data_IF_325106699136
#
_entry.id   IF_325106699136
#
_cell.length_a   1.000
_cell.length_b   1.000
_cell.length_c   1.000
_cell.angle_alpha   90.00
_cell.angle_beta   90.00
_cell.angle_gamma   90.00
#
_symmetry.space_group_name_H-M   'P 1'
#
loop_
_entity.id
_entity.type
_entity.pdbx_description
1 polymer ?
#
# COMPACT_ATOMS: atom_id res chain seq x y z
N UNK A 1 -37.24 20.87 7.16
CA UNK A 1 -37.58 20.14 6.53
C UNK A 1 -36.51 20.26 5.31
N UNK A 2 -35.01 19.38 5.47
CA UNK A 2 -34.53 18.92 4.14
C UNK A 2 -33.35 18.35 4.31
N UNK A 3 -33.02 17.27 4.49
CA UNK A 3 -31.49 16.69 4.68
C UNK A 3 -30.70 17.06 5.22
N UNK A 4 -30.60 16.72 6.87
CA UNK A 4 -29.09 15.73 7.08
C UNK A 4 -28.60 15.43 5.34
N UNK A 5 -27.63 16.11 5.10
CA UNK A 5 -26.59 15.50 4.43
C UNK A 5 -25.75 14.95 5.58
N UNK A 6 -26.05 13.66 5.60
CA UNK A 6 -25.26 12.52 6.24
C UNK A 6 -23.41 13.01 5.87
N UNK A 7 -22.72 14.14 6.63
CA UNK A 7 -21.72 14.36 6.21
C UNK A 7 -20.84 12.77 6.86
N UNK A 8 -20.01 12.55 5.98
CA UNK A 8 -18.92 11.09 5.99
C UNK A 8 -17.97 11.65 7.86
N UNK A 9 -18.78 11.77 8.83
CA UNK A 9 -18.28 12.40 10.47
C UNK A 9 -17.94 11.48 11.23
N UNK A 10 -17.18 11.01 11.00
CA UNK A 10 -16.20 10.64 12.35
C UNK A 10 -15.41 11.09 12.66
N UNK A 11 -15.31 11.00 13.82
CA UNK A 11 -14.19 11.76 14.91
C UNK A 11 -12.55 11.73 14.33
N UNK A 12 -11.62 12.67 13.99
CA UNK A 12 -10.38 12.12 13.21
C UNK A 12 -9.07 11.74 13.75
N UNK A 13 -10.09 11.91 15.21
CA UNK A 13 -8.88 10.56 16.30
C UNK A 13 -9.30 9.05 15.60
N UNK A 14 -10.38 8.92 15.52
CA UNK A 14 -10.98 6.86 15.28
C UNK A 14 -9.67 7.00 13.65
N UNK A 15 -9.58 7.78 12.81
CA UNK A 15 -8.69 7.79 11.70
C UNK A 15 -7.10 7.35 12.17
N UNK A 16 -6.46 8.44 12.88
CA UNK A 16 -5.47 8.44 13.73
C UNK A 16 -5.14 7.48 14.19
N UNK A 17 -5.69 6.85 14.86
CA UNK A 17 -5.68 5.33 15.62
C UNK A 17 -5.58 4.40 14.65
N UNK A 18 -6.76 3.96 13.69
CA UNK A 18 -6.15 3.18 12.17
C UNK A 18 -4.99 2.97 11.60
N UNK A 19 -4.54 4.59 11.32
CA UNK A 19 -3.15 4.72 10.39
C UNK A 19 -1.96 4.36 11.57
N UNK A 20 -1.98 4.72 12.66
CA UNK A 20 -0.71 4.07 13.79
C UNK A 20 -0.81 2.85 13.91
N UNK A 21 -2.04 2.14 13.85
CA UNK A 21 -2.00 0.89 14.24
C UNK A 21 -1.32 0.35 12.52
N UNK A 22 -2.27 0.51 11.46
CA UNK A 22 -1.83 0.56 10.24
C UNK A 22 0.48 0.37 9.84
N UNK A 23 0.63 1.20 10.79
CA UNK A 23 2.23 1.35 10.51
C UNK A 23 2.48 0.52 11.19
N UNK A 24 2.10 -0.02 12.58
CA UNK A 24 2.92 -0.66 13.31
C UNK A 24 2.70 -2.39 12.46
N UNK A 25 1.04 -2.74 12.33
CA UNK A 25 0.46 -3.72 11.58
C UNK A 25 1.92 -4.25 10.23
N UNK A 26 2.47 -3.37 9.80
CA UNK A 26 3.01 -3.31 8.18
C UNK A 26 4.71 -3.39 9.10
N UNK A 27 5.34 -2.63 9.42
CA UNK A 27 6.34 -2.60 10.35
C UNK A 27 7.11 -3.62 11.02
N UNK A 28 6.36 -3.87 11.88
CA UNK A 28 6.01 -5.48 12.69
C UNK A 28 6.84 -6.39 12.36
N UNK A 29 6.07 -7.06 11.16
CA UNK A 29 6.17 -8.69 10.36
C UNK A 29 7.41 -8.02 9.26
N UNK A 30 8.38 -7.04 9.48
CA UNK A 30 9.35 -6.65 8.25
C UNK A 30 10.24 -7.62 8.55
N UNK A 31 11.06 -7.60 9.48
CA UNK A 31 12.10 -8.34 9.97
C UNK A 31 12.45 -9.45 9.19
N UNK A 32 11.17 -10.41 9.44
CA UNK A 32 10.85 -12.01 9.62
C UNK A 32 11.07 -12.18 8.15
N UNK A 33 9.90 -11.16 7.21
CA UNK A 33 9.92 -11.29 5.92
C UNK A 33 11.17 -10.90 5.36
N UNK A 34 11.87 -9.92 5.58
CA UNK A 34 13.31 -10.41 4.80
C UNK A 34 14.20 -11.17 4.82
N UNK A 35 13.98 -11.76 6.03
CA UNK A 35 15.25 -13.20 6.30
C UNK A 35 14.78 -14.05 4.96
N UNK A 36 13.08 -14.12 4.93
CA UNK A 36 12.71 -14.48 3.89
C UNK A 36 12.52 -14.70 2.43
N UNK A 37 13.74 -12.85 2.02
CA UNK A 37 13.90 -12.51 0.82
C UNK A 37 12.71 -12.23 -0.30
N UNK A 38 11.83 -11.85 0.00
CA UNK A 38 10.54 -11.41 -0.37
C UNK A 38 10.76 -10.23 -0.59
N UNK A 39 11.53 -9.82 -1.95
CA UNK A 39 11.36 -8.54 -1.84
C UNK A 39 10.00 -7.85 -2.34
N UNK A 40 9.42 -8.29 -2.85
CA UNK A 40 7.79 -7.42 -3.03
C UNK A 40 7.02 -7.31 -1.81
N UNK A 41 7.08 -8.50 -1.37
CA UNK A 41 6.18 -8.71 -0.05
C UNK A 41 7.16 -7.22 1.30
N UNK A 42 8.07 -7.62 1.04
CA UNK A 42 9.12 -6.11 1.55
C UNK A 42 8.36 -5.04 1.46
N UNK A 43 8.69 -4.76 -0.04
CA UNK A 43 8.33 -2.92 -0.82
C UNK A 43 6.88 -3.22 -0.36
N UNK A 44 6.06 -3.85 -0.51
CA UNK A 44 4.58 -3.96 -0.05
C UNK A 44 4.70 -3.36 1.26
N UNK A 45 5.29 -3.79 2.69
CA UNK A 45 5.08 -3.61 3.80
C UNK A 45 5.84 -2.25 4.02
N UNK A 46 6.77 -1.65 3.27
CA UNK A 46 7.66 -0.48 3.80
C UNK A 46 6.55 0.39 3.00
N UNK A 47 6.30 0.46 1.77
CA UNK A 47 5.38 1.54 1.12
C UNK A 47 4.24 2.13 2.21
N UNK A 48 3.59 1.03 2.52
CA UNK A 48 2.16 0.88 3.09
C UNK A 48 2.19 1.26 4.16
N UNK A 49 3.35 0.77 5.27
CA UNK A 49 3.55 1.34 6.43
C UNK A 49 4.13 2.51 6.64
N UNK A 50 4.97 3.16 5.81
CA UNK A 50 4.91 4.91 5.43
C UNK A 50 4.15 5.70 5.25
N UNK A 51 3.21 5.24 4.37
CA UNK A 51 1.89 5.96 4.21
C UNK A 51 1.21 5.62 5.45
N UNK A 52 0.88 4.76 5.98
CA UNK A 52 0.51 5.19 7.17
C UNK A 52 1.05 5.78 8.29
N UNK A 53 2.18 5.81 8.21
CA UNK A 53 2.76 6.76 8.83
C UNK A 53 3.04 7.77 8.33
N UNK A 54 2.72 9.00 7.26
CA UNK A 54 2.49 9.69 6.79
C UNK A 54 1.14 10.26 6.67
N UNK A 55 0.11 9.44 6.95
CA UNK A 55 -1.31 9.70 6.95
C UNK A 55 -1.24 10.31 8.56
N UNK A 56 -0.82 9.15 9.30
CA UNK A 56 -0.87 9.58 10.66
C UNK A 56 -0.20 10.85 11.49
N UNK A 57 0.90 11.46 10.65
CA UNK A 57 1.06 12.94 11.40
C UNK A 57 0.93 13.83 10.48
N UNK A 58 0.17 13.73 9.67
CA UNK A 58 -0.84 14.28 8.79
C UNK A 58 -1.80 14.62 9.98
N UNK A 59 -2.53 13.47 9.72
CA UNK A 59 -3.90 13.72 10.82
C UNK A 59 -3.78 14.16 12.22
N UNK A 60 -2.60 14.34 12.74
CA UNK A 60 -2.68 15.02 13.99
C UNK A 60 -2.30 16.49 13.71
N UNK A 61 -1.18 16.87 12.97
CA UNK A 61 -0.35 18.33 12.79
C UNK A 61 -1.89 19.30 12.45
N UNK A 62 -2.72 18.31 11.38
CA UNK A 62 -4.12 19.34 10.96
C UNK A 62 -5.54 18.85 11.68
N UNK A 63 -5.45 18.37 12.38
CA UNK A 63 -6.73 18.50 13.70
C UNK A 63 -7.57 19.82 13.50
N UNK A 64 -8.33 20.26 13.27
CA UNK A 64 -9.27 21.37 13.15
C UNK A 64 -8.70 22.77 12.76
N UNK A 65 -7.68 22.27 11.69
CA UNK A 65 -6.91 23.46 11.43
C UNK A 65 -6.10 23.54 9.55
N UNK A 66 -6.25 24.49 9.08
CA UNK A 66 -5.32 24.63 7.64
C UNK A 66 -3.93 25.19 7.48
N UNK A 67 -3.55 25.48 9.28
CA UNK A 67 -2.48 26.26 8.81
C UNK A 67 -1.09 25.70 8.21
N UNK A 68 -0.20 26.47 7.38
CA UNK A 68 0.72 25.65 6.90
C UNK A 68 1.72 25.83 8.20
N UNK A 69 1.88 25.10 8.75
CA UNK A 69 3.31 24.79 10.36
C UNK A 69 4.33 24.37 9.64
N UNK A 70 4.22 23.32 8.90
CA UNK A 70 5.61 22.50 8.54
C UNK A 70 5.62 22.65 6.72
N UNK A 71 5.86 23.32 5.95
CA UNK A 71 6.12 23.26 4.70
C UNK A 71 6.81 22.68 4.12
N UNK A 72 8.00 22.16 4.95
CA UNK A 72 9.48 20.84 4.16
C UNK A 72 8.20 19.85 4.61
N UNK A 73 7.58 19.57 5.34
CA UNK A 73 7.29 18.41 5.87
C UNK A 73 6.16 18.08 4.39
N UNK A 74 4.68 18.98 4.05
CA UNK A 74 4.11 18.76 3.29
C UNK A 74 4.86 18.46 1.70
N UNK A 75 5.92 19.40 1.56
CA UNK A 75 6.48 19.25 0.02
C UNK A 75 6.98 17.48 0.33
N UNK A 76 7.35 17.10 1.17
CA UNK A 76 7.99 15.54 1.50
C UNK A 76 6.98 14.34 1.37
N UNK A 77 5.58 14.60 2.06
CA UNK A 77 4.48 13.82 2.51
C UNK A 77 3.57 14.05 1.33
N UNK A 78 3.42 14.76 0.47
CA UNK A 78 3.04 14.83 -0.86
C UNK A 78 3.31 14.20 -1.71
N UNK A 79 4.81 14.25 -2.17
CA UNK A 79 5.79 13.52 -3.08
C UNK A 79 5.64 12.88 -2.96
N UNK A 80 5.42 11.53 -1.26
CA UNK A 80 5.32 10.44 -0.96
C UNK A 80 4.07 9.83 -1.49
N UNK A 81 3.07 10.76 -1.19
CA UNK A 81 2.07 10.37 -1.43
C UNK A 81 1.61 9.76 -2.57
N UNK A 82 1.87 10.74 -3.72
CA UNK A 82 1.99 9.92 -5.35
C UNK A 82 2.50 8.58 -5.85
N UNK A 83 3.86 9.25 -5.23
CA UNK A 83 4.95 7.78 -5.21
C UNK A 83 4.02 6.65 -4.81
N UNK A 84 3.73 6.76 -3.20
CA UNK A 84 3.07 5.23 -2.71
C UNK A 84 1.53 4.64 -3.16
N UNK A 85 0.91 6.12 -4.08
CA UNK A 85 -0.22 5.18 -4.59
C UNK A 85 0.26 4.24 -5.77
N UNK A 86 1.50 4.21 -6.41
CA UNK A 86 2.14 3.60 -7.57
C UNK A 86 2.53 2.40 -7.24
N UNK A 87 3.16 2.84 -5.81
CA UNK A 87 4.17 1.57 -4.93
C UNK A 87 3.63 0.36 -4.37
N UNK A 88 2.20 0.33 -4.10
CA UNK A 88 1.43 -0.33 -3.62
C UNK A 88 1.29 -1.39 -4.90
N UNK A 89 0.71 -1.21 -5.80
CA UNK A 89 0.05 -2.02 -7.21
C UNK A 89 1.98 -2.55 -7.32
N UNK A 90 2.76 -1.66 -7.67
CA UNK A 90 3.84 -1.82 -8.27
C UNK A 90 4.50 -3.05 -7.41
N UNK A 91 4.84 -3.35 -5.98
CA UNK A 91 4.93 -4.48 -5.08
C UNK A 91 3.73 -5.43 -5.07
N UNK A 92 2.79 -5.25 -5.63
CA UNK A 92 1.52 -6.44 -5.25
C UNK A 92 2.26 -7.42 -6.97
N UNK A 93 2.45 -6.19 -8.30
CA UNK A 93 3.31 -6.69 -9.59
C UNK A 93 4.32 -7.65 -9.53
N UNK A 94 5.50 -7.02 -8.28
CA UNK A 94 6.34 -7.45 -7.70
C UNK A 94 6.38 -9.33 -6.91
N UNK A 95 5.26 -9.35 -6.35
CA UNK A 95 4.67 -10.34 -5.78
C UNK A 95 3.87 -11.39 -6.68
N UNK A 96 3.38 -11.03 -7.88
CA UNK A 96 2.58 -12.15 -8.76
C UNK A 96 3.27 -12.29 -9.71
N UNK A 97 4.61 -11.63 -9.95
CA UNK A 97 5.71 -11.70 -11.35
C UNK A 97 6.62 -13.68 -10.17
N UNK A 98 6.88 -12.64 -8.65
CA UNK A 98 7.76 -14.04 -8.16
C UNK A 98 6.43 -15.34 -8.16
N UNK A 99 5.52 -14.94 -7.99
CA UNK A 99 4.64 -16.45 -7.59
C UNK A 99 4.40 -17.23 -9.04
N UNK A 100 4.19 -16.41 -10.00
CA UNK A 100 4.50 -16.63 -11.91
C UNK A 100 5.52 -17.65 -11.98
N UNK A 101 6.31 -17.37 -11.75
CA UNK A 101 8.37 -17.74 -12.05
C UNK A 101 8.41 -19.03 -11.09
N UNK A 102 7.99 -18.67 -9.35
CA UNK A 102 7.73 -20.27 -8.80
C UNK A 102 7.01 -21.33 -9.00
N UNK A 103 5.74 -20.98 -9.87
CA UNK A 103 4.53 -21.67 -10.53
C UNK A 103 5.21 -22.54 -11.73
N UNK A 104 6.55 -21.81 -12.46
CA UNK A 104 6.58 -21.95 -13.66
C UNK A 104 8.04 -22.77 -13.57
N UNK A 105 9.03 -22.52 -12.51
CA UNK A 105 10.32 -23.33 -12.62
C UNK A 105 10.13 -24.49 -12.56
N UNK A 106 10.74 -25.09 -13.05
CA UNK A 106 11.65 -26.74 -13.15
C UNK A 106 12.44 -27.12 -12.02
N UNK A 107 12.72 -28.25 -11.29
CA UNK A 107 13.56 -28.75 -10.13
C UNK A 107 14.62 -27.89 -10.33
N UNK A 108 15.05 -27.20 -11.34
CA UNK A 108 16.42 -27.00 -11.74
C UNK A 108 16.71 -25.60 -10.55
N UNK A 109 18.08 -25.67 -9.81
CA UNK A 109 18.08 -25.05 -8.42
C UNK A 109 18.93 -23.72 -9.06
N UNK A 110 17.98 -22.89 -8.52
CA UNK A 110 18.34 -21.36 -8.92
C UNK A 110 19.67 -21.00 -8.53
N UNK A 111 20.48 -20.29 -9.36
CA UNK A 111 21.80 -19.92 -9.24
C UNK A 111 21.66 -18.45 -8.40
N UNK A 112 22.71 -17.93 -7.55
CA UNK A 112 22.79 -17.11 -7.00
C UNK A 112 22.99 -15.31 -7.56
N UNK A 113 23.30 -15.87 -8.67
CA UNK A 113 23.12 -14.51 -9.82
C UNK A 113 22.14 -14.22 -10.57
N UNK A 114 21.02 -15.81 -10.73
CA UNK A 114 19.64 -15.57 -11.33
C UNK A 114 18.92 -14.64 -9.94
N UNK A 115 19.22 -15.16 -8.35
CA UNK A 115 18.39 -14.45 -7.51
C UNK A 115 18.68 -12.85 -7.49
N UNK A 116 19.81 -12.67 -7.45
CA UNK A 116 20.33 -11.01 -7.13
C UNK A 116 19.74 -10.51 -8.34
N UNK A 117 19.42 -11.07 -9.93
CA UNK A 117 18.71 -10.60 -11.12
C UNK A 117 17.23 -9.84 -10.40
N UNK A 118 16.93 -10.92 -10.00
CA UNK A 118 15.37 -10.96 -9.36
C UNK A 118 15.56 -10.26 -8.38
N UNK A 119 16.18 -9.77 -7.58
CA UNK A 119 15.77 -8.78 -6.91
C UNK A 119 15.93 -7.28 -7.28
N UNK A 120 17.26 -7.31 -7.90
CA UNK A 120 17.41 -6.08 -8.91
C UNK A 120 16.25 -5.67 -9.98
N UNK A 121 15.70 -6.15 -10.33
CA UNK A 121 14.36 -5.90 -11.18
C UNK A 121 13.14 -5.30 -10.74
N UNK A 122 13.17 -6.37 -9.03
CA UNK A 122 11.92 -6.15 -7.90
C UNK A 122 11.95 -4.77 -7.85
N UNK A 123 13.37 -4.38 -7.25
CA UNK A 123 13.72 -3.10 -6.94
C UNK A 123 13.70 -2.01 -7.82
N UNK A 124 13.86 -2.37 -9.30
CA UNK A 124 13.73 -1.11 -10.30
C UNK A 124 11.98 -1.23 -10.37
N UNK A 125 11.13 -2.30 -10.20
CA UNK A 125 9.92 -2.01 -10.05
C UNK A 125 9.00 -0.72 -9.26
N UNK A 126 9.55 -1.83 -8.00
CA UNK A 126 8.61 -1.54 -6.78
C UNK A 126 9.45 0.07 -6.21
N UNK A 127 10.75 0.56 -6.55
CA UNK A 127 11.23 1.69 -6.12
C UNK A 127 11.21 2.88 -7.05
N UNK A 128 11.88 2.10 -8.39
CA UNK A 128 12.13 3.26 -9.88
C UNK A 128 11.12 3.67 -10.50
N UNK A 129 9.94 2.54 -10.44
CA UNK A 129 8.95 3.80 -11.35
C UNK A 129 7.96 4.18 -10.05
N UNK A 130 7.39 3.98 -8.72
CA UNK A 130 7.65 5.33 -7.79
C UNK A 130 8.34 6.41 -7.91
N UNK A 131 9.15 6.50 -7.79
CA UNK A 131 10.47 7.40 -7.68
C UNK A 131 10.23 8.56 -9.45
N UNK A 132 10.30 7.86 -10.34
CA UNK A 132 10.49 8.20 -11.58
C UNK A 132 8.92 9.03 -12.01
N UNK A 133 7.76 8.43 -11.05
CA UNK A 133 6.13 8.92 -10.80
C UNK A 133 6.12 10.52 -9.63
N UNK A 134 7.07 9.91 -9.08
CA UNK A 134 7.59 11.16 -8.09
C UNK A 134 8.08 12.96 -8.54
N UNK A 135 8.84 12.38 -9.85
CA UNK A 135 9.66 13.03 -10.82
C UNK A 135 8.65 14.04 -11.22
N UNK A 136 8.19 13.03 -12.05
CA UNK A 136 6.35 13.56 -13.50
C UNK A 136 5.83 14.15 -12.95
N UNK A 137 5.14 13.60 -12.00
CA UNK A 137 4.04 14.78 -11.34
C UNK A 137 4.48 15.99 -10.94
N UNK A 138 5.28 16.57 -11.00
CA UNK A 138 5.57 17.72 -11.32
C UNK A 138 5.43 18.55 -12.68
N UNK A 139 5.19 17.70 -13.30
CA UNK A 139 4.83 18.52 -14.93
C UNK A 139 3.10 18.73 -14.97
N UNK A 140 2.46 18.30 -14.78
CA UNK A 140 0.95 18.39 -14.33
C UNK A 140 0.61 19.20 -12.98
N UNK A 141 1.49 19.68 -12.07
CA UNK A 141 1.63 19.95 -10.79
C UNK A 141 1.15 21.54 -11.19
N UNK A 142 0.07 21.84 -10.91
CA UNK A 142 -0.08 23.49 -10.88
C UNK A 142 0.19 24.27 -9.90
N UNK A 143 0.66 23.78 -8.45
CA UNK A 143 0.91 24.46 -7.46
C UNK A 143 1.54 23.81 -6.15
N UNK A 144 2.09 23.98 -5.54
CA UNK A 144 3.19 23.43 -4.67
C UNK A 144 2.01 22.46 -3.70
N UNK A 145 1.17 22.64 -3.28
CA UNK A 145 0.42 21.45 -1.97
C UNK A 145 -0.93 22.56 -2.06
N UNK A 146 -2.04 21.68 -1.33
CA UNK A 146 -3.21 21.56 -0.98
C UNK A 146 -2.91 21.58 0.51
N UNK A 147 -3.57 22.39 1.81
CA UNK A 147 -4.05 21.35 3.08
C UNK A 147 -5.21 21.41 3.31
N UNK A 148 -6.15 20.59 3.64
CA UNK A 148 -7.23 20.24 3.78
C UNK A 148 -7.53 19.82 5.18
N UNK A 149 -8.32 20.66 5.88
CA UNK A 149 -8.66 20.60 7.17
C UNK A 149 -8.66 18.89 7.39
N UNK A 150 -8.58 18.56 9.06
CA UNK A 150 -8.29 16.73 9.21
C UNK A 150 -7.23 16.25 8.90
N UNK A 151 -7.34 16.38 7.28
CA UNK A 151 -6.75 15.34 6.44
C UNK A 151 -4.94 15.83 6.72
N UNK A 152 -4.83 16.86 6.11
CA UNK A 152 -3.56 17.37 6.31
C UNK A 152 -2.70 17.59 4.78
N UNK A 153 -1.36 17.60 4.37
CA UNK A 153 -0.75 18.20 3.09
C UNK A 153 -1.55 16.78 2.21
N UNK A 154 -1.78 17.48 0.61
CA UNK A 154 -2.45 16.25 -0.21
C UNK A 154 -1.66 17.56 -1.30
N UNK A 155 -0.91 16.11 -2.02
CA UNK A 155 -1.06 16.86 -3.51
C UNK A 155 -1.80 17.40 -4.34
N UNK A 156 -1.42 18.55 -5.28
CA UNK A 156 -2.30 19.42 -6.33
C UNK A 156 -2.15 18.82 -7.92
N UNK A 157 -3.00 18.45 -8.03
CA UNK A 157 -2.73 17.63 -9.91
C UNK A 157 -3.67 18.39 -10.61
N UNK A 158 -3.07 19.33 -11.87
CA UNK A 158 -3.71 20.22 -12.54
C UNK A 158 -4.58 18.93 -13.76
N UNK A 159 -5.66 19.02 -13.55
CA UNK A 159 -6.68 18.04 -14.28
C UNK A 159 -6.64 19.05 -16.09
N UNK A 160 -5.58 17.92 -16.24
CA UNK A 160 -5.33 18.39 -17.92
C UNK A 160 -5.19 16.83 -18.48
N UNK A 161 -5.26 16.80 -19.23
CA UNK A 161 -4.39 15.34 -20.69
C UNK A 161 -3.44 15.05 -20.01
N UNK A 162 -2.46 16.12 -20.01
CA UNK A 162 -1.20 15.58 -19.57
C UNK A 162 -1.23 14.71 -18.09
N UNK A 163 -2.00 14.94 -17.31
CA UNK A 163 -1.99 14.29 -15.27
C UNK A 163 -2.40 13.01 -16.05
N UNK A 164 -3.57 12.40 -16.88
CA UNK A 164 -4.23 10.99 -17.21
C UNK A 164 -2.94 10.62 -17.90
N UNK A 165 -2.33 11.10 -18.34
CA UNK A 165 -0.56 10.24 -19.36
C UNK A 165 0.11 9.65 -17.88
N UNK A 166 0.35 10.83 -17.32
CA UNK A 166 1.68 11.17 -16.62
C UNK A 166 1.59 10.66 -15.14
N UNK A 167 0.39 10.64 -14.55
CA UNK A 167 0.03 10.36 -13.58
C UNK A 167 -1.07 9.64 -13.11
N UNK A 168 -2.40 9.94 -13.45
CA UNK A 168 -3.43 9.43 -13.11
C UNK A 168 -3.93 7.88 -13.63
N UNK A 169 -2.96 7.27 -14.40
CA UNK A 169 -3.00 6.17 -15.24
C UNK A 169 -2.35 4.74 -14.55
N UNK A 170 -1.13 5.45 -13.79
CA UNK A 170 -0.18 4.15 -13.97
C UNK A 170 -0.28 3.23 -12.92
N UNK A 171 -1.45 3.79 -11.90
CA UNK A 171 -2.16 2.30 -10.75
C UNK A 171 -2.68 2.03 -11.40
N UNK A 172 -4.08 2.10 -12.09
CA UNK A 172 -4.52 0.91 -13.83
C UNK A 172 -3.89 0.50 -14.37
N UNK A 173 -2.54 0.92 -14.97
CA UNK A 173 -1.67 0.23 -16.03
C UNK A 173 -0.96 -1.20 -15.18
N UNK A 174 -0.39 -0.82 -14.22
CA UNK A 174 0.13 -1.56 -13.32
C UNK A 174 -0.67 -2.91 -12.96
N UNK A 175 -1.91 -2.25 -12.48
CA UNK A 175 -2.57 -3.36 -12.32
C UNK A 175 -3.52 -4.38 -13.27
N UNK A 176 -3.00 -3.69 -14.37
CA UNK A 176 -3.98 -4.72 -15.97
C UNK A 176 -2.44 -5.95 -15.84
N UNK A 177 -1.13 -5.19 -15.51
CA UNK A 177 0.32 -6.12 -15.76
C UNK A 177 -0.14 -7.49 -14.90
N UNK A 178 -0.25 -6.40 -13.44
CA UNK A 178 -0.21 -7.44 -12.54
C UNK A 178 -1.56 -8.82 -12.47
N UNK A 179 -2.57 -8.20 -13.09
CA UNK A 179 -3.75 -9.42 -13.23
C UNK A 179 -3.05 -10.03 -15.03
N UNK A 180 -2.11 -10.00 -15.19
CA UNK A 180 -1.68 -11.08 -16.67
C UNK A 180 -1.37 -11.57 -15.57
N UNK A 181 -0.13 -11.17 -14.88
CA UNK A 181 0.93 -12.23 -14.00
C UNK A 181 -0.01 -13.02 -13.22
N UNK A 182 -1.13 -12.42 -12.13
CA UNK A 182 -1.96 -13.43 -11.61
C UNK A 182 -2.35 -14.71 -12.24
N UNK A 183 -3.20 -14.22 -13.44
CA UNK A 183 -4.13 -15.06 -14.38
C UNK A 183 -2.89 -16.37 -14.79
N UNK A 184 -2.14 -16.10 -15.64
CA UNK A 184 -0.78 -16.68 -15.61
C UNK A 184 -0.27 -18.07 -14.54
N UNK A 185 -0.25 -17.10 -13.63
CA UNK A 185 0.31 -18.15 -12.09
C UNK A 185 -1.08 -18.85 -11.81
N UNK A 186 -2.05 -18.83 -11.78
CA UNK A 186 -2.99 -19.23 -11.49
C UNK A 186 -3.40 -20.66 -12.09
N UNK A 187 -3.42 -20.43 -13.56
CA UNK A 187 -3.15 -21.11 -14.62
C UNK A 187 -1.69 -22.20 -14.98
N UNK A 188 -1.07 -21.96 -14.27
CA UNK A 188 0.54 -22.83 -14.71
C UNK A 188 0.18 -23.39 -13.34
N UNK A 189 -0.43 -23.11 -12.30
CA UNK A 189 -0.21 -23.95 -10.63
C UNK A 189 -1.34 -24.83 -11.10
N UNK A 190 -2.33 -24.52 -11.65
CA UNK A 190 -3.57 -25.67 -11.58
C UNK A 190 -3.03 -26.64 -12.60
N UNK A 191 -2.05 -26.46 -14.02
CA UNK A 191 -1.83 -27.67 -15.03
C UNK A 191 -0.66 -28.20 -14.10
N UNK A 192 0.33 -27.59 -12.80
CA UNK A 192 0.87 -28.42 -12.63
C UNK A 192 1.05 -28.77 -10.97
N UNK A 193 -0.08 -29.00 -10.87
CA UNK A 193 -0.59 -29.17 -9.01
C UNK A 193 0.19 -29.61 -8.36
N UNK A 194 0.77 -30.96 -8.69
CA UNK A 194 1.43 -32.67 -8.36
C UNK A 194 2.39 -32.39 -8.26
N UNK A 195 2.94 -31.94 -9.09
CA UNK A 195 4.87 -31.41 -9.18
C UNK A 195 5.31 -30.50 -8.04
N UNK A 196 4.17 -29.54 -8.05
CA UNK A 196 3.94 -27.92 -7.54
C UNK A 196 4.13 -28.63 -5.83
N UNK A 197 3.35 -29.79 -5.65
CA UNK A 197 3.04 -30.10 -3.86
C UNK A 197 4.43 -30.56 -3.45
N UNK A 198 4.99 -31.26 -5.04
CA UNK A 198 6.01 -31.88 -4.16
C UNK A 198 7.27 -30.94 -4.32
N UNK A 199 7.58 -30.07 -4.88
CA UNK A 199 8.67 -28.75 -5.12
C UNK A 199 8.13 -28.23 -3.76
N UNK A 200 7.37 -27.69 -3.23
CA UNK A 200 7.10 -26.64 -2.20
C UNK A 200 7.43 -28.12 -0.91
N UNK A 201 7.19 -28.97 -0.50
CA UNK A 201 7.49 -30.22 0.35
C UNK A 201 9.35 -29.84 0.42
N UNK A 202 9.92 -29.98 -0.61
CA UNK A 202 11.55 -30.23 -0.32
C UNK A 202 12.30 -28.75 -0.64
N UNK A 203 11.30 -27.62 -0.26
CA UNK A 203 11.33 -26.55 -0.14
C UNK A 203 11.38 -25.65 1.63
N UNK A 204 12.44 -25.68 2.10
CA UNK A 204 12.62 -25.49 3.37
C UNK A 204 11.74 -23.95 4.14
N UNK A 205 12.13 -22.72 2.82
CA UNK A 205 11.58 -21.61 3.03
C UNK A 205 10.36 -21.20 2.80
N UNK A 206 9.42 -22.07 1.65
CA UNK A 206 8.29 -21.99 0.68
C UNK A 206 7.55 -23.14 1.46
N UNK A 207 6.28 -22.82 2.10
CA UNK A 207 5.21 -23.43 2.21
C UNK A 207 4.24 -23.29 1.11
N UNK A 208 3.52 -24.53 1.48
CA UNK A 208 2.36 -24.25 0.29
C UNK A 208 1.34 -23.15 1.34
N UNK A 209 1.81 -23.37 2.44
CA UNK A 209 0.00 -22.22 2.75
C UNK A 209 0.49 -20.75 2.70
N UNK A 210 2.08 -20.55 2.63
CA UNK A 210 2.60 -19.23 2.33
C UNK A 210 2.34 -19.25 1.59
N UNK A 211 2.81 -19.57 0.14
CA UNK A 211 2.33 -19.72 -1.59
C UNK A 211 1.17 -19.05 -1.28
N UNK A 212 -0.42 -19.83 -0.74
CA UNK A 212 -1.71 -19.61 -0.76
C UNK A 212 -2.00 -18.32 -0.69
N UNK A 213 -1.22 -18.29 0.91
CA UNK A 213 -1.43 -16.50 1.46
C UNK A 213 -1.23 -15.05 0.58
N UNK A 214 -0.07 -15.37 0.07
CA UNK A 214 0.68 -14.40 -1.60
C UNK A 214 -0.50 -14.31 -2.73
N UNK A 215 -0.70 -15.35 -2.99
CA UNK A 215 -1.69 -15.69 -4.11
C UNK A 215 -2.97 -14.59 -3.89
N UNK A 216 -3.28 -15.13 -2.80
CA UNK A 216 -4.88 -14.19 -2.01
C UNK A 216 -4.71 -12.77 -1.87
N UNK A 217 -3.24 -12.50 -1.44
CA UNK A 217 -2.71 -11.14 -1.17
C UNK A 217 -2.68 -10.63 -2.66
N UNK A 218 -2.12 -11.00 -3.40
CA UNK A 218 -1.91 -11.06 -5.00
C UNK A 218 -3.44 -10.33 -5.25
N UNK A 219 -4.44 -11.38 -5.79
CA UNK A 219 -5.38 -11.16 -6.08
C UNK A 219 -6.32 -10.16 -5.56
N UNK A 220 -6.74 -10.16 -4.06
CA UNK A 220 -7.02 -8.87 -3.53
C UNK A 220 -6.81 -7.75 -4.27
N UNK A 221 -5.20 -7.14 -4.08
CA UNK A 221 -4.91 -6.38 -4.58
C UNK A 221 -5.07 -5.65 -5.96
N UNK A 222 -5.30 -6.53 -7.04
CA UNK A 222 -6.06 -6.50 -8.27
C UNK A 222 -7.38 -6.34 -8.00
N UNK A 223 -8.32 -6.69 -7.19
CA UNK A 223 -9.30 -6.56 -7.62
C UNK A 223 -10.13 -5.58 -6.49
N UNK A 224 -9.05 -4.74 -5.65
CA UNK A 224 -9.59 -3.59 -5.59
C UNK A 224 -8.88 -2.46 -5.91
N UNK A 225 -7.67 -2.45 -6.73
CA UNK A 225 -6.90 -1.68 -7.61
C UNK A 225 -7.38 -1.30 -8.85
N UNK A 226 -7.43 -2.11 -9.79
CA UNK A 226 -8.26 -1.43 -10.62
C UNK A 226 -9.77 -1.49 -10.70
N UNK A 227 -10.45 -1.56 -9.86
CA UNK A 227 -11.71 -0.91 -9.82
C UNK A 227 -11.88 0.53 -8.89
N UNK A 228 -10.91 0.24 -8.33
CA UNK A 228 -10.42 1.94 -7.35
C UNK A 228 -9.76 2.77 -8.29
N UNK A 229 -8.69 2.32 -9.34
CA UNK A 229 -8.49 3.20 -10.58
C UNK A 229 -9.50 3.64 -11.69
N UNK A 230 -10.26 2.82 -12.13
CA UNK A 230 -11.10 3.29 -12.82
C UNK A 230 -12.17 4.23 -12.30
N UNK A 231 -12.32 3.78 -11.25
CA UNK A 231 -13.49 4.76 -10.20
C UNK A 231 -12.83 6.14 -10.05
N UNK A 232 -11.80 6.31 -9.73
CA UNK A 232 -10.49 7.46 -9.74
C UNK A 232 -10.67 8.39 -10.90
N UNK A 233 -10.63 7.76 -12.28
CA UNK A 233 -10.15 8.38 -13.26
C UNK A 233 -11.41 8.66 -13.84
N UNK A 234 -12.57 8.18 -13.72
CA UNK A 234 -14.37 8.28 -14.10
C UNK A 234 -14.36 9.69 -13.02
N UNK A 235 -14.29 10.30 -11.49
CA UNK A 235 -14.35 11.01 -11.44
C UNK A 235 -13.24 12.26 -11.44
N UNK A 236 -12.42 12.29 -11.97
CA UNK A 236 -11.34 13.12 -12.29
C UNK A 236 -11.90 13.63 -13.57
N UNK A 237 -12.41 13.07 -14.91
CA UNK A 237 -13.21 13.06 -15.74
C UNK A 237 -14.50 13.94 -15.29
N UNK A 238 -15.81 13.51 -14.69
CA UNK A 238 -16.59 13.94 -14.57
C UNK A 238 -16.86 15.31 -13.79
N UNK A 239 -15.69 15.24 -12.38
CA UNK A 239 -15.89 16.12 -11.41
C UNK A 239 -15.91 17.38 -12.32
N UNK A 240 -14.70 17.87 -12.73
CA UNK A 240 -13.95 19.02 -13.42
C UNK A 240 -13.98 18.84 -14.82
N UNK A 241 -13.97 19.81 -16.23
CA UNK A 241 -14.09 19.51 -17.18
C UNK A 241 -12.37 19.78 -17.40
N UNK A 242 -12.07 18.72 -18.01
CA UNK A 242 -10.29 18.75 -18.44
C UNK A 242 -9.66 19.64 -19.65
N UNK A 243 -9.03 20.52 -18.43
CA UNK A 243 -8.63 21.82 -19.20
C UNK A 243 -7.28 21.34 -20.06
N UNK A 244 -7.00 22.55 -21.09
CA UNK A 244 -6.24 22.06 -22.32
C UNK A 244 -4.58 22.37 -21.63
N UNK A 245 -3.80 21.63 -21.63
CA UNK A 245 -2.57 22.25 -21.19
C UNK A 245 -1.60 23.35 -21.88
N UNK A 246 -1.48 24.55 -21.95
CA UNK A 246 -1.14 25.46 -22.07
C UNK A 246 0.17 25.46 -22.23
N UNK A 247 1.38 25.10 -21.50
CA UNK A 247 2.62 25.63 -21.31
C UNK A 247 2.58 24.98 -20.44
N UNK A 248 4.37 25.14 -19.45
CA UNK A 248 4.78 25.09 -18.71
C UNK A 248 4.64 26.26 -17.65
N UNK A 249 4.87 27.63 -18.66
CA UNK A 249 4.69 28.95 -17.49
C UNK A 249 3.34 29.01 -17.63
N UNK A 250 1.91 28.73 -17.87
CA UNK A 250 0.83 28.29 -17.62
C UNK A 250 0.83 27.52 -16.46
N UNK A 251 0.81 26.64 -16.53
CA UNK A 251 0.78 25.50 -15.69
C UNK A 251 1.49 25.78 -14.24
N UNK A 252 2.64 26.19 -14.44
CA UNK A 252 3.72 26.83 -13.22
C UNK A 252 3.34 28.08 -12.41
N UNK A 253 2.59 29.05 -13.25
CA UNK A 253 1.90 30.46 -12.90
C UNK A 253 1.61 30.79 -10.96
N UNK A 254 2.45 31.25 -10.17
CA UNK A 254 2.16 31.39 -9.19
C UNK A 254 2.61 29.63 -8.21
N UNK A 255 3.51 28.89 -8.56
CA UNK A 255 3.36 27.94 -8.37
C UNK A 255 3.78 27.42 -6.95
N UNK A 256 4.17 28.67 -6.04
CA UNK A 256 4.70 28.60 -4.89
C UNK A 256 3.78 28.88 -3.76
N UNK A 257 1.93 29.20 -4.49
CA UNK A 257 0.84 28.73 -3.78
C UNK A 257 0.26 27.75 -3.25
N UNK A 258 0.01 27.93 -2.14
CA UNK A 258 -0.48 26.71 -0.87
C UNK A 258 -2.15 27.13 -1.01
N UNK A 259 -3.13 25.86 -1.33
CA UNK A 259 -4.34 26.26 -1.07
C UNK A 259 -4.84 25.48 0.51
N UNK A 260 -5.55 25.96 0.98
CA UNK A 260 -6.10 26.05 2.45
C UNK A 260 -7.49 25.47 2.08
N UNK A 261 -8.07 24.48 2.31
CA UNK A 261 -9.30 24.10 2.77
C UNK A 261 -10.01 23.96 3.99
N UNK A 262 -10.93 24.59 4.42
CA UNK A 262 -11.29 24.52 5.43
C UNK A 262 -12.25 23.22 5.50
N UNK A 263 -12.79 22.15 6.31
CA UNK A 263 -14.03 21.05 6.32
C UNK A 263 -15.08 21.59 5.77
N UNK A 264 -15.40 22.63 6.04
CA UNK A 264 -16.53 23.43 5.82
C UNK A 264 -16.79 23.45 4.26
N UNK A 265 -15.67 23.47 3.67
CA UNK A 265 -15.81 23.79 2.37
C UNK A 265 -15.64 22.57 1.37
N UNK A 266 -14.44 22.14 1.69
CA UNK A 266 -14.37 20.54 1.33
C UNK A 266 -15.07 19.69 1.59
N UNK A 267 -16.19 19.68 2.14
CA UNK A 267 -17.43 18.69 2.29
C UNK A 267 -18.52 19.52 1.52
N UNK A 268 -18.41 20.44 0.89
CA UNK A 268 -19.24 21.10 -0.19
C UNK A 268 -19.65 20.24 -1.12
N UNK A 269 -18.20 19.73 -1.69
CA UNK A 269 -18.10 18.84 -2.86
C UNK A 269 -18.36 17.46 -2.75
N UNK A 270 -19.33 16.45 -2.26
CA UNK A 270 -19.17 15.16 -1.94
C UNK A 270 -18.03 14.22 -2.89
N UNK A 271 -18.01 14.65 -4.23
CA UNK A 271 -17.09 13.93 -4.89
C UNK A 271 -15.69 14.01 -4.27
N UNK A 272 -15.45 15.50 -4.31
CA UNK A 272 -13.77 15.53 -3.61
C UNK A 272 -13.74 15.24 -1.79
N UNK A 273 -14.86 14.83 -1.45
CA UNK A 273 -14.57 14.44 0.18
C UNK A 273 -14.55 13.18 0.26
N UNK A 274 -15.13 12.34 -0.72
CA UNK A 274 -15.43 10.99 -1.12
C UNK A 274 -13.84 10.16 -1.91
N UNK A 275 -14.00 11.30 -2.54
CA UNK A 275 -12.13 10.62 -3.11
C UNK A 275 -11.21 11.21 -1.95
N UNK A 276 -10.67 11.98 -1.42
CA UNK A 276 -10.07 12.24 -0.27
C UNK A 276 -10.06 11.37 0.44
N UNK A 277 -11.05 10.83 1.06
CA UNK A 277 -11.56 10.10 2.08
C UNK A 277 -11.37 8.48 1.89
N UNK A 278 -11.54 8.08 0.55
CA UNK A 278 -10.94 7.34 -0.11
C UNK A 278 -9.66 7.30 0.01
N UNK A 279 -9.07 7.46 -0.67
CA UNK A 279 -7.67 7.56 -0.70
C UNK A 279 -6.66 7.66 0.58
N UNK A 280 -6.94 8.07 1.52
CA UNK A 280 -7.05 7.97 3.01
C UNK A 280 -6.97 6.59 3.74
N UNK A 281 -8.44 6.23 3.48
CA UNK A 281 -8.53 4.89 4.29
C UNK A 281 -7.85 3.86 3.09
N UNK A 282 -7.87 4.13 2.46
CA UNK A 282 -6.96 3.08 1.14
C UNK A 282 -5.61 2.32 1.33
N UNK A 283 -5.13 3.49 2.35
CA UNK A 283 -3.94 3.25 2.68
C UNK A 283 -3.96 1.90 4.11
N UNK A 284 -4.44 2.35 4.89
CA UNK A 284 -4.88 1.68 6.20
C UNK A 284 -5.69 0.23 5.62
N UNK A 285 -6.63 0.20 4.73
CA UNK A 285 -6.93 -1.09 4.24
C UNK A 285 -5.87 -2.06 3.58
N UNK A 286 -4.98 -1.24 2.72
CA UNK A 286 -4.06 -2.10 2.59
C UNK A 286 -3.51 -3.06 4.03
N UNK A 287 -2.83 -1.80 4.91
CA UNK A 287 -1.92 -2.52 5.98
C UNK A 287 -2.90 -3.76 6.62
N UNK A 288 -4.26 -3.36 6.52
CA UNK A 288 -5.16 -4.55 7.34
C UNK A 288 -5.33 -5.83 6.86
N UNK A 289 -4.90 -5.76 5.30
CA UNK A 289 -5.56 -6.78 4.41
C UNK A 289 -4.15 -7.44 4.27
N UNK A 290 -3.15 -6.83 4.22
CA UNK A 290 -1.45 -7.50 4.62
C UNK A 290 -1.59 -8.37 6.36
N UNK A 291 -1.91 -7.78 6.98
CA UNK A 291 -2.14 -8.23 8.82
C UNK A 291 -2.88 -9.28 8.33
N UNK A 292 -3.86 -9.36 8.12
CA UNK A 292 -5.14 -10.33 8.26
C UNK A 292 -4.45 -11.92 7.19
N UNK A 293 -3.88 -11.42 6.23
CA UNK A 293 -3.25 -12.78 5.63
C UNK A 293 -1.60 -12.97 6.14
N UNK A 294 -0.77 -12.34 6.40
CA UNK A 294 0.73 -12.60 7.04
C UNK A 294 0.43 -12.66 8.68
N UNK A 295 -0.10 -11.63 9.51
CA UNK A 295 0.33 -11.57 10.83
C UNK A 295 -0.41 -12.48 11.69
N UNK A 296 -1.53 -13.24 11.42
CA UNK A 296 -2.13 -14.57 11.90
C UNK A 296 -1.39 -15.97 11.70
N UNK A 297 -0.33 -15.72 10.50
CA UNK A 297 0.54 -17.11 9.85
C UNK A 297 1.13 -18.02 11.37
N UNK A 298 1.38 -19.09 11.59
CA UNK A 298 2.20 -19.53 12.52
C UNK A 298 3.81 -19.34 12.53
N UNK A 299 3.99 -18.92 11.53
CA UNK A 299 5.28 -18.46 11.04
C UNK A 299 5.75 -16.86 11.61
N UNK A 300 4.31 -16.01 12.01
CA UNK A 300 4.40 -14.79 12.14
C UNK A 300 3.93 -15.30 13.93
N UNK A 301 3.28 -15.77 14.49
CA UNK A 301 2.97 -16.77 16.21
C UNK A 301 4.15 -16.78 16.85
N UNK A 302 5.11 -17.69 15.90
CA UNK A 302 6.28 -18.67 16.46
C UNK A 302 7.14 -17.02 16.64
N UNK A 303 7.57 -16.36 15.67
CA UNK A 303 8.14 -15.08 16.15
C UNK A 303 7.59 -13.66 17.03
N UNK A 304 6.75 -14.22 16.82
CA UNK A 304 5.72 -13.22 18.00
C UNK A 304 6.20 -13.55 19.40
N UNK A 305 5.79 -14.77 19.61
CA UNK A 305 6.20 -15.47 20.74
C UNK A 305 8.05 -15.68 21.12
N UNK A 306 8.79 -15.92 20.13
CA UNK A 306 10.02 -15.45 20.45
C UNK A 306 10.58 -13.97 20.72
N UNK A 307 9.68 -13.39 20.00
CA UNK A 307 10.03 -11.88 20.50
C UNK A 307 9.92 -11.75 21.56
N UNK A 308 8.53 -12.36 22.64
CA UNK A 308 8.48 -11.98 23.58
C UNK A 308 9.04 -12.37 24.93
N UNK A 309 8.99 -13.98 24.45
CA UNK A 309 10.64 -14.49 25.37
C UNK A 309 11.56 -14.02 25.11
N UNK A 310 12.16 -13.20 24.27
CA UNK A 310 13.08 -12.37 24.75
C UNK A 310 13.20 -11.45 24.96
N UNK A 311 12.53 -10.49 25.38
CA UNK A 311 12.22 -9.68 25.75
C UNK A 311 11.95 -9.64 27.48
N UNK A 312 11.00 -10.73 27.87
CA UNK A 312 10.66 -11.29 29.07
C UNK A 312 12.13 -11.67 29.78
N UNK A 313 13.15 -12.37 28.91
CA UNK A 313 14.33 -12.65 29.59
C UNK A 313 15.43 -11.30 30.27
N UNK A 314 15.05 -10.20 28.82
CA UNK A 314 15.35 -9.65 29.49
C UNK A 314 15.20 -8.53 30.09
N UNK A 315 13.81 -8.44 30.85
CA UNK A 315 13.42 -8.07 32.13
C UNK A 315 13.62 -8.58 32.91
N UNK A 316 14.04 -9.75 33.45
CA UNK A 316 14.00 -10.73 34.09
C UNK A 316 12.44 -11.30 34.56
N UNK A 317 11.48 -11.42 33.52
CA UNK A 317 10.55 -12.17 33.82
C UNK A 317 10.43 -13.87 33.26
N UNK A 318 10.48 -14.67 33.78
CA UNK A 318 10.34 -16.09 33.49
C UNK A 318 8.84 -16.21 32.56
N UNK A 319 9.36 -16.39 31.49
CA UNK A 319 8.08 -16.90 30.94
C UNK A 319 8.26 -18.48 30.70
N UNK A 320 8.82 -18.81 32.26
CA UNK A 320 8.22 -20.14 32.31
C UNK A 320 6.27 -20.28 32.59
N UNK A 321 5.69 -20.28 31.88
CA UNK A 321 4.40 -20.34 31.73
C UNK A 321 3.29 -21.19 30.65
N UNK A 322 3.32 -22.51 31.05
CA UNK A 322 2.37 -23.17 30.40
C UNK A 322 1.09 -22.52 29.83
N UNK A 323 0.68 -21.90 28.50
CA UNK A 323 -0.62 -21.66 27.76
C UNK A 323 -0.71 -22.60 26.76
N UNK A 324 -1.26 -23.84 26.89
CA UNK A 324 -2.11 -24.75 26.46
C UNK A 324 -1.92 -25.54 25.73
N UNK A 325 -1.78 -27.09 26.55
CA UNK A 325 -1.69 -28.25 26.13
C UNK A 325 -2.31 -29.05 27.13
N UNK A 326 -3.24 -28.67 28.04
CA UNK A 326 -4.33 -29.49 28.80
C UNK A 326 -5.70 -29.36 28.62
N UNK A 327 -6.13 -29.36 27.44
CA UNK A 327 -7.78 -29.17 27.70
C UNK A 327 -8.41 -29.94 26.11
N UNK A 328 -8.16 -30.62 26.10
CA UNK A 328 -8.48 -31.82 25.30
C UNK A 328 -8.24 -33.70 25.23
N UNK A 329 -7.81 -33.84 26.84
CA UNK A 329 -8.22 -35.10 26.77
C UNK A 329 -8.67 -35.05 28.11
N UNK A 330 -10.23 -35.28 28.31
CA UNK A 330 -10.99 -36.27 29.02
C UNK A 330 -11.72 -37.24 27.96
N UNK A 331 -11.56 -38.11 28.30
CA UNK A 331 -12.24 -39.84 28.31
C UNK A 331 -13.24 -40.16 27.81
N UNK A 332 -13.33 -41.51 27.39
CA UNK A 332 -14.20 -42.20 27.19
C UNK A 332 -14.44 -42.57 25.90
#
# INVERSE_FOLDING_TARGET
MNSDSEVLTYPNWVFTMFAFFGFLMSIIPLPWHLEAWNTGTCLFMIWTGLACLNQFINSIIWTGNVINWAPVWCDISTRFMIGSAVAIPAASLCINRRLYYIATANAVTITKSERRRAVLVDLGIGIGIPVLEMVLQYIDQGHRFNIFEDIGCYPFTYNTWVAYVVDVTWPLAIGCVSAVYCILSIRSFNKRRAQFKELLSANNNLNSNRYFRLMCLAATEILCTIPLSCWSIYLNVTSEPIQPWKGWDDTHSDFSRVGQYPSVIWHLNKGTAISLETSRWFVVFCSLVFFAYFGFADEARKNYRAAIDSVAKRVGLSTGGSFGTSLWSSTG
#
